data_IF_383718594355
#
_entry.id   IF_383718594355
#
_cell.length_a   1.000
_cell.length_b   1.000
_cell.length_c   1.000
_cell.angle_alpha   90.00
_cell.angle_beta   90.00
_cell.angle_gamma   90.00
#
_symmetry.space_group_name_H-M   'P 1'
#
loop_
_entity.id
_entity.type
_entity.pdbx_description
1 polymer ?
#
# COMPACT_ATOMS: atom_id res chain seq x y z
N UNK A 1 -0.66 2.32 20.01
CA UNK A 1 -1.00 4.36 19.42
C UNK A 1 -1.70 4.58 18.76
N UNK A 2 -2.56 5.25 18.71
CA UNK A 2 -3.40 5.87 17.93
C UNK A 2 -2.97 5.97 16.51
N UNK A 3 -3.53 5.39 15.80
CA UNK A 3 -2.68 5.85 14.02
C UNK A 3 -3.53 7.34 13.43
N UNK A 4 -2.75 8.08 12.59
CA UNK A 4 -2.42 8.97 12.78
C UNK A 4 -3.23 8.71 11.08
N UNK A 5 -4.64 10.00 11.00
CA UNK A 5 -5.30 10.45 10.26
C UNK A 5 -4.25 10.45 8.59
N UNK A 6 -4.51 9.74 7.79
CA UNK A 6 -3.69 10.43 6.43
C UNK A 6 -4.71 11.00 5.06
N UNK A 7 -4.25 11.95 4.35
CA UNK A 7 -4.74 11.90 2.34
C UNK A 7 -4.44 10.88 2.47
N UNK A 8 -5.18 10.67 1.00
CA UNK A 8 -5.16 9.25 -0.03
C UNK A 8 -3.83 9.67 -0.43
N UNK A 9 -3.63 10.54 -1.29
CA UNK A 9 -2.32 11.17 -1.98
C UNK A 9 -0.95 10.91 -1.18
N UNK A 10 -1.21 11.53 -0.27
CA UNK A 10 0.25 11.25 0.83
C UNK A 10 0.01 9.83 1.19
N UNK A 11 -0.86 8.99 1.43
CA UNK A 11 -0.50 7.61 1.50
C UNK A 11 -0.29 6.83 0.34
N UNK A 12 -0.37 7.00 -0.92
CA UNK A 12 -0.24 6.27 -2.07
C UNK A 12 1.10 6.67 -2.32
N UNK A 13 1.66 8.08 -2.11
CA UNK A 13 2.97 8.32 -2.28
C UNK A 13 3.90 7.70 -1.19
N UNK A 14 3.70 7.45 0.36
CA UNK A 14 4.58 6.59 0.86
C UNK A 14 4.94 5.29 0.41
N UNK A 15 3.20 4.82 -0.43
CA UNK A 15 3.04 3.21 -0.19
C UNK A 15 4.37 2.95 -1.44
N UNK A 16 4.62 3.94 -2.21
CA UNK A 16 5.55 3.89 -3.30
C UNK A 16 6.75 4.17 -2.87
N UNK A 17 7.19 5.47 -2.18
CA UNK A 17 8.27 5.51 -1.36
C UNK A 17 9.09 4.19 -0.91
N UNK A 18 8.38 2.94 -0.15
CA UNK A 18 8.60 2.14 0.27
C UNK A 18 8.75 0.86 -0.80
N UNK A 19 7.97 1.05 -1.94
CA UNK A 19 8.07 0.28 -3.28
C UNK A 19 9.52 0.38 -3.42
N UNK A 20 9.70 1.52 -4.00
CA UNK A 20 11.28 1.66 -4.88
C UNK A 20 12.31 1.17 -3.81
N UNK A 21 12.20 0.96 -2.55
CA UNK A 21 12.97 0.19 -2.23
C UNK A 21 13.36 -1.17 -2.03
N UNK A 22 12.83 -1.83 -3.06
CA UNK A 22 12.35 -2.87 -2.99
C UNK A 22 12.65 -3.86 -4.56
N UNK A 23 12.86 -4.95 -4.89
CA UNK A 23 12.69 -5.34 -6.55
C UNK A 23 11.85 -5.18 -7.23
N UNK A 24 10.48 -4.46 -6.67
CA UNK A 24 9.31 -4.20 -7.70
C UNK A 24 9.03 -2.62 -7.94
N UNK A 25 10.14 -1.63 -7.52
CA UNK A 25 9.97 -0.30 -7.36
C UNK A 25 8.66 0.39 -8.43
N UNK A 26 8.19 -0.26 -9.76
CA UNK A 26 7.47 0.13 -10.58
C UNK A 26 6.29 -0.41 -10.60
N UNK A 27 5.93 -1.41 -9.27
CA UNK A 27 4.29 -2.14 -9.41
C UNK A 27 3.20 -1.23 -9.58
N UNK A 28 2.13 -1.37 -9.85
CA UNK A 28 1.14 -0.78 -10.35
C UNK A 28 0.59 -1.03 -8.73
N UNK A 29 0.05 0.00 -7.91
CA UNK A 29 -0.81 -0.57 -7.10
C UNK A 29 -2.08 0.57 -6.57
N UNK A 30 -3.11 0.17 -6.18
CA UNK A 30 -4.35 1.11 -5.79
C UNK A 30 -4.87 1.07 -4.18
N UNK A 31 -5.31 1.98 -3.41
CA UNK A 31 -5.47 2.41 -2.51
C UNK A 31 -7.04 2.18 -2.51
N UNK A 32 -7.46 1.51 -1.76
CA UNK A 32 -9.32 1.53 -1.87
C UNK A 32 -9.57 1.61 -0.04
N UNK A 33 -10.47 2.12 -0.20
CA UNK A 33 -11.41 2.42 1.56
C UNK A 33 -11.95 0.97 1.66
N UNK A 34 -11.66 0.62 2.71
CA UNK A 34 -12.94 -0.38 3.29
C UNK A 34 -13.24 -1.29 4.64
N UNK A 35 -14.13 -1.85 5.19
CA UNK A 35 -14.37 -2.31 6.12
C UNK A 35 -12.92 -2.08 7.30
N UNK A 36 -12.07 -2.77 6.77
CA UNK A 36 -10.49 -2.74 7.69
C UNK A 36 -9.62 -0.99 7.33
N UNK A 37 -10.47 0.04 6.87
CA UNK A 37 -10.07 1.13 6.70
C UNK A 37 -9.42 0.96 5.39
N UNK A 38 -8.50 0.57 4.79
CA UNK A 38 -8.11 0.77 3.67
C UNK A 38 -7.10 -0.80 3.20
N UNK A 39 -7.12 -1.01 1.76
CA UNK A 39 -6.40 -2.58 1.45
C UNK A 39 -5.69 -1.95 -0.14
N UNK A 40 -4.35 -1.96 -0.12
CA UNK A 40 -3.57 -1.87 -1.11
C UNK A 40 -3.79 -3.31 -2.08
N UNK A 41 -4.04 -2.70 -3.47
CA UNK A 41 -4.73 -4.12 -4.48
C UNK A 41 -3.36 -3.80 -5.22
N UNK A 42 -2.95 -4.79 -6.32
CA UNK A 42 -1.86 -4.86 -7.38
C UNK A 42 -2.39 -5.49 -8.49
N UNK A 43 -2.44 -5.52 -9.60
CA UNK A 43 -2.56 -5.77 -11.07
C UNK A 43 -2.56 -6.88 -11.03
N UNK A 44 -2.94 -7.96 -11.70
CA UNK A 44 -2.35 -9.70 -11.66
C UNK A 44 -1.20 -9.47 -12.60
N UNK A 45 -1.11 -8.57 -13.71
CA UNK A 45 -0.08 -9.14 -14.80
C UNK A 45 1.10 -8.89 -13.87
N UNK A 46 1.10 -8.22 -13.45
CA UNK A 46 2.66 -7.45 -12.34
C UNK A 46 2.80 -8.58 -11.21
N UNK A 47 1.40 -9.47 -10.71
CA UNK A 47 1.74 -10.49 -9.70
C UNK A 47 2.03 -11.69 -10.77
N UNK A 48 2.18 -11.71 -12.24
CA UNK A 48 2.88 -12.71 -12.69
C UNK A 48 3.56 -12.44 -12.98
N UNK A 49 4.73 -11.25 -13.37
CA UNK A 49 5.78 -10.96 -13.74
C UNK A 49 6.72 -10.84 -12.78
N UNK A 50 6.32 -10.55 -11.20
CA UNK A 50 6.87 -10.64 -9.85
C UNK A 50 6.16 -11.41 -9.01
N UNK A 51 6.82 -12.50 -8.58
CA UNK A 51 5.68 -13.56 -7.40
C UNK A 51 5.60 -12.74 -6.10
N UNK A 52 6.88 -11.93 -5.91
CA UNK A 52 7.00 -11.70 -4.68
C UNK A 52 6.17 -10.50 -4.85
N UNK A 53 5.62 -9.94 -5.33
CA UNK A 53 4.84 -8.68 -5.29
C UNK A 53 3.78 -8.74 -4.13
N UNK A 54 3.00 -9.54 -4.42
CA UNK A 54 1.56 -10.13 -3.30
C UNK A 54 2.30 -10.10 -1.56
N UNK A 55 3.16 -10.64 -1.23
CA UNK A 55 4.37 -10.21 -0.45
C UNK A 55 4.80 -9.33 0.26
N UNK A 56 5.03 -8.49 -0.72
CA UNK A 56 5.70 -7.31 -0.59
C UNK A 56 4.52 -6.28 -0.51
N UNK A 57 3.58 -5.94 -1.22
CA UNK A 57 2.33 -4.98 -1.27
C UNK A 57 1.81 -5.50 0.43
N UNK A 58 1.28 -6.88 0.81
CA UNK A 58 1.05 -6.96 2.26
C UNK A 58 2.23 -6.71 3.21
N UNK A 59 3.05 -6.93 3.09
CA UNK A 59 3.79 -6.76 4.14
C UNK A 59 4.17 -4.50 4.37
N UNK A 60 4.03 -4.27 3.09
CA UNK A 60 4.12 -2.64 2.91
C UNK A 60 2.95 -1.94 3.82
N UNK A 61 1.72 -3.02 3.56
CA UNK A 61 0.20 -2.49 3.65
C UNK A 61 0.13 -2.71 5.45
N UNK A 62 0.85 -3.53 5.64
CA UNK A 62 0.86 -4.31 7.43
C UNK A 62 1.75 -2.76 8.17
N UNK A 63 2.57 -2.40 7.30
CA UNK A 63 3.70 -1.42 8.29
C UNK A 63 2.93 -0.08 8.19
N UNK A 64 2.44 0.49 7.11
CA UNK A 64 1.76 1.62 6.86
C UNK A 64 0.43 1.32 7.63
N UNK A 65 -0.68 0.49 8.09
CA UNK A 65 -1.40 0.27 9.04
C UNK A 65 -1.60 0.50 10.46
N UNK A 66 -0.32 0.07 10.63
CA UNK A 66 0.51 0.40 11.92
C UNK A 66 0.35 1.52 12.67
N UNK A 67 0.63 2.50 11.31
CA UNK A 67 1.13 4.16 11.86
C UNK A 67 -0.12 4.92 11.14
N UNK A 68 -0.96 4.43 10.43
CA UNK A 68 -1.51 5.41 9.36
C UNK A 68 -2.90 4.70 9.66
N UNK A 69 -3.81 6.00 9.03
CA UNK A 69 -5.44 5.41 9.25
C UNK A 69 -6.06 6.45 7.96
N UNK A 70 -6.72 5.98 6.70
CA UNK A 70 -7.09 6.79 5.97
C UNK A 70 -8.41 7.98 6.40
N UNK A 71 -7.90 9.25 6.32
CA UNK A 71 -8.95 10.19 6.45
C UNK A 71 -9.85 9.84 5.50
N UNK A 72 -11.26 10.32 6.30
CA UNK A 72 -12.27 9.90 5.27
C UNK A 72 -11.99 11.46 5.08
N UNK A 73 -12.53 11.47 3.26
CA UNK A 73 -12.87 12.64 2.71
C UNK A 73 -14.12 13.59 3.30
#
# INVERSE_FOLDING_TARGET
MPKKPIPADELIWLFHEKLAGTAVPSATIAIVPGGNNWTALTNAADCRRHPELATTVARIQKQLRSRYSLKSV
#
